data_IF_152780986726
#
_entry.id   IF_152780986726
#
_cell.length_a   1.000
_cell.length_b   1.000
_cell.length_c   1.000
_cell.angle_alpha   90.00
_cell.angle_beta   90.00
_cell.angle_gamma   90.00
#
_symmetry.space_group_name_H-M   'P 1'
#
loop_
_entity.id
_entity.type
_entity.pdbx_description
1 polymer ?
#
# COMPACT_ATOMS: atom_id res chain seq x y z
N UNK A 1 -9.96 1.43 18.33
CA UNK A 1 -9.07 0.47 18.97
C UNK A 1 -8.56 -0.38 17.57
N UNK A 2 -9.13 -1.16 16.81
CA UNK A 2 -8.87 -1.60 15.13
C UNK A 2 -7.73 -1.22 14.67
N UNK A 3 -7.49 -0.05 14.19
CA UNK A 3 -6.44 0.69 13.77
C UNK A 3 -5.05 0.19 14.60
N UNK A 4 -5.17 0.78 16.19
CA UNK A 4 -4.19 0.63 16.86
C UNK A 4 -3.50 -0.81 16.94
N UNK A 5 -3.90 -1.58 17.13
CA UNK A 5 -3.79 -2.91 17.11
C UNK A 5 -3.04 -3.53 15.42
N UNK A 6 -3.30 -2.82 14.26
CA UNK A 6 -3.15 -2.95 12.91
C UNK A 6 -2.16 -2.65 13.16
N UNK A 7 -1.44 -1.29 13.54
CA UNK A 7 -0.83 -0.82 13.43
C UNK A 7 0.41 -1.04 14.16
N UNK A 8 0.41 -1.81 14.57
CA UNK A 8 1.03 -2.50 15.92
C UNK A 8 1.80 -3.63 14.79
N UNK A 9 1.09 -4.45 14.64
CA UNK A 9 1.43 -5.73 13.65
C UNK A 9 2.45 -5.84 12.36
N UNK A 10 2.15 -4.35 11.41
CA UNK A 10 2.10 -3.72 10.01
C UNK A 10 3.48 -4.17 9.88
N UNK A 11 4.73 -3.43 10.89
CA UNK A 11 6.14 -3.36 11.04
C UNK A 11 6.40 -5.11 10.34
N UNK A 12 5.75 -5.82 11.19
CA UNK A 12 6.14 -7.29 11.09
C UNK A 12 5.82 -8.25 10.02
N UNK A 13 4.82 -7.58 9.20
CA UNK A 13 4.08 -8.10 7.71
C UNK A 13 4.51 -7.34 6.74
N UNK A 14 4.79 -5.63 6.66
CA UNK A 14 5.22 -5.14 5.51
C UNK A 14 6.26 -5.35 5.40
N UNK A 15 7.17 -5.37 3.90
CA UNK A 15 8.51 -5.63 3.69
C UNK A 15 9.24 -3.94 4.30
N UNK A 16 10.65 -4.27 4.46
CA UNK A 16 11.23 -3.24 5.09
C UNK A 16 11.41 -1.90 3.94
N UNK A 17 11.23 -2.47 3.09
CA UNK A 17 11.28 -0.99 1.65
C UNK A 17 10.26 -0.11 1.69
N UNK A 18 8.74 -0.68 2.18
CA UNK A 18 7.98 0.14 2.18
C UNK A 18 7.92 1.29 3.49
N UNK A 19 8.35 2.33 3.70
CA UNK A 19 8.36 3.56 4.66
C UNK A 19 7.11 4.13 4.57
N UNK A 20 6.24 4.48 4.19
CA UNK A 20 4.63 5.45 4.14
C UNK A 20 3.69 4.37 4.84
N UNK A 21 3.20 5.21 6.18
CA UNK A 21 2.41 5.21 7.30
C UNK A 21 2.66 3.65 7.82
N UNK A 22 3.80 3.05 8.00
CA UNK A 22 4.72 2.21 9.11
C UNK A 22 5.43 2.84 9.94
N UNK A 23 5.56 2.40 11.33
CA UNK A 23 5.73 3.17 12.32
C UNK A 23 7.51 2.95 12.48
N UNK A 24 7.71 3.76 12.58
CA UNK A 24 9.96 4.16 12.84
C UNK A 24 9.98 3.61 11.37
N UNK A 25 10.08 3.94 10.46
CA UNK A 25 9.92 3.95 9.17
C UNK A 25 9.65 5.73 8.29
N UNK A 26 11.01 6.45 8.19
CA UNK A 26 11.14 7.59 7.33
C UNK A 26 11.70 7.48 6.02
N UNK A 27 10.47 7.92 5.27
CA UNK A 27 10.68 8.35 2.93
C UNK A 27 11.46 8.73 3.12
N UNK A 28 12.47 9.37 3.43
CA UNK A 28 13.77 9.78 2.84
C UNK A 28 14.79 8.97 3.22
N UNK A 29 14.60 7.74 3.68
CA UNK A 29 15.61 6.73 3.41
C UNK A 29 15.37 6.07 1.81
N UNK A 30 14.10 5.75 1.32
CA UNK A 30 13.41 5.68 0.15
C UNK A 30 14.43 6.56 -0.92
N UNK A 31 14.18 7.94 -0.77
CA UNK A 31 14.26 8.69 -1.60
C UNK A 31 16.35 8.57 -1.87
N UNK A 32 16.79 8.35 -0.24
CA UNK A 32 17.91 8.71 -0.29
C UNK A 32 18.62 7.41 -1.36
N UNK A 33 18.08 6.20 -1.18
CA UNK A 33 18.37 4.47 -1.60
C UNK A 33 17.72 5.06 -3.20
N UNK A 34 17.41 5.76 -3.62
CA UNK A 34 16.60 6.26 -5.43
C UNK A 34 18.26 6.33 -5.56
N UNK A 35 18.35 7.84 -4.88
CA UNK A 35 19.32 8.47 -5.63
C UNK A 35 21.17 7.48 -5.61
N UNK A 36 20.95 6.91 -4.70
CA UNK A 36 22.53 5.83 -4.25
C UNK A 36 21.92 4.87 -5.50
N UNK A 37 21.19 4.35 -5.93
CA UNK A 37 20.88 3.56 -6.97
C UNK A 37 21.52 4.33 -8.29
N UNK A 38 20.57 5.51 -8.34
CA UNK A 38 21.13 5.96 -9.69
C UNK A 38 22.99 6.62 -10.07
N UNK A 39 23.49 6.81 -8.55
CA UNK A 39 24.73 7.41 -8.57
C UNK A 39 25.65 5.77 -9.21
N UNK A 40 24.98 4.75 -7.71
CA UNK A 40 26.09 3.75 -8.64
C UNK A 40 25.62 3.35 -9.60
N UNK A 41 24.77 3.22 -10.60
CA UNK A 41 24.58 2.59 -11.98
C UNK A 41 25.14 3.77 -13.03
N UNK A 42 25.02 5.29 -12.69
CA UNK A 42 26.16 5.92 -13.78
C UNK A 42 28.03 5.67 -13.54
N UNK A 43 27.94 5.66 -12.07
CA UNK A 43 29.60 5.28 -11.56
C UNK A 43 30.32 3.76 -12.53
N UNK A 44 29.15 3.21 -13.05
CA UNK A 44 29.65 1.72 -13.33
C UNK A 44 29.09 1.59 -14.71
N UNK A 45 28.77 2.84 -15.09
CA UNK A 45 27.68 2.41 -16.52
C UNK A 45 26.87 1.57 -16.69
N UNK A 46 26.18 0.92 -16.08
CA UNK A 46 24.67 0.55 -15.75
C UNK A 46 23.56 0.68 -15.91
N UNK A 47 23.27 -0.12 -17.69
CA UNK A 47 22.23 0.50 -18.23
C UNK A 47 20.69 0.02 -17.53
N UNK A 48 19.74 0.97 -17.21
CA UNK A 48 19.02 0.56 -16.20
C UNK A 48 17.25 1.63 -16.80
N UNK A 49 16.63 1.47 -16.51
CA UNK A 49 15.11 2.48 -16.01
C UNK A 49 14.67 2.30 -15.03
N UNK A 50 14.48 3.74 -14.53
CA UNK A 50 13.57 3.96 -13.12
C UNK A 50 12.37 4.34 -13.49
N UNK A 51 11.29 3.75 -13.01
CA UNK A 51 9.76 3.62 -13.15
C UNK A 51 9.44 4.18 -11.88
N UNK A 52 8.35 5.46 -12.12
CA UNK A 52 7.92 5.76 -10.92
C UNK A 52 6.64 5.62 -11.19
N UNK A 53 5.68 4.90 -10.26
CA UNK A 53 4.55 4.26 -10.33
C UNK A 53 3.27 5.35 -9.30
N UNK A 54 2.71 6.16 -10.03
CA UNK A 54 1.70 7.10 -8.91
C UNK A 54 -0.06 5.87 -9.41
N UNK A 55 -0.65 5.94 -8.00
CA UNK A 55 -2.10 5.29 -8.23
C UNK A 55 -2.85 6.51 -8.40
N UNK A 56 -3.35 6.48 -9.55
CA UNK A 56 -5.01 7.26 -9.43
C UNK A 56 -6.01 7.07 -8.43
N UNK A 57 -6.37 8.10 -7.73
CA UNK A 57 -7.55 7.90 -6.72
C UNK A 57 -7.07 6.56 -5.73
N UNK A 58 -6.13 6.18 -5.24
CA UNK A 58 -5.60 5.05 -4.20
C UNK A 58 -6.58 4.88 -3.36
N UNK A 59 -6.90 5.93 -2.62
CA UNK A 59 -7.77 5.06 -1.96
C UNK A 59 -9.48 5.01 -1.80
N UNK A 60 -9.56 5.83 -3.17
CA UNK A 60 -10.82 5.46 -3.68
C UNK A 60 -11.51 4.36 -4.75
N UNK A 61 -10.21 3.88 -5.22
CA UNK A 61 -9.87 2.88 -6.27
C UNK A 61 -10.07 1.25 -5.65
N UNK A 62 -9.53 1.30 -4.37
CA UNK A 62 -9.10 0.08 -3.73
C UNK A 62 -10.66 -0.91 -3.28
N UNK A 63 -10.89 -1.97 -4.55
CA UNK A 63 -11.69 -3.41 -4.73
C UNK A 63 -11.42 -4.03 -3.13
N UNK A 64 -12.91 -4.12 -2.67
CA UNK A 64 -13.19 -4.51 -1.14
C UNK A 64 -12.75 -5.61 -1.66
N UNK A 65 -12.91 -6.60 -2.94
CA UNK A 65 -13.02 -8.30 -2.79
C UNK A 65 -11.25 -8.29 -3.01
N UNK A 66 -10.79 -7.64 -3.20
CA UNK A 66 -8.94 -7.51 -3.58
C UNK A 66 -8.62 -7.52 -2.48
N UNK A 67 -9.23 -6.67 -1.27
CA UNK A 67 -9.00 -5.76 0.06
C UNK A 67 -8.64 -7.41 1.08
N UNK A 68 -10.13 -8.06 1.08
CA UNK A 68 -10.17 -9.11 1.78
C UNK A 68 -9.58 -10.16 1.16
N UNK A 69 -9.42 -10.38 -0.08
CA UNK A 69 -8.28 -11.46 -0.31
C UNK A 69 -6.69 -11.45 0.29
N UNK A 70 -6.42 -10.07 0.08
CA UNK A 70 -5.10 -9.91 1.13
C UNK A 70 -5.51 -9.85 2.07
N UNK A 71 -6.55 -9.65 3.06
CA UNK A 71 -6.52 -9.96 4.24
C UNK A 71 -6.12 -11.38 4.47
N UNK A 72 -6.61 -12.09 3.79
CA UNK A 72 -6.66 -13.68 3.86
C UNK A 72 -5.48 -14.28 3.62
N UNK A 73 -4.75 -13.71 2.53
CA UNK A 73 -3.31 -14.18 2.23
C UNK A 73 -2.63 -13.63 3.59
N UNK A 74 -2.74 -12.75 4.05
CA UNK A 74 -1.81 -12.24 4.89
C UNK A 74 -2.07 -13.37 6.21
N UNK A 75 -3.15 -13.88 6.09
CA UNK A 75 -3.28 -14.99 7.45
C UNK A 75 -3.54 -13.90 8.52
N UNK A 76 -4.64 -13.22 8.64
CA UNK A 76 -5.81 -12.39 9.24
C UNK A 76 -6.41 -13.29 9.67
N UNK A 77 -6.98 -13.77 10.50
CA UNK A 77 -7.68 -14.32 11.23
C UNK A 77 -9.07 -13.81 10.77
N UNK A 78 -10.34 -15.18 11.21
CA UNK A 78 -11.86 -14.37 10.43
C UNK A 78 -12.84 -13.73 11.17
N UNK A 79 -12.17 -13.79 12.62
CA UNK A 79 -12.37 -12.37 13.18
C UNK A 79 -12.28 -11.20 12.95
N UNK A 80 -10.75 -10.79 12.63
CA UNK A 80 -10.47 -9.49 12.38
C UNK A 80 -11.42 -9.20 10.72
N UNK A 81 -10.55 -10.02 9.74
CA UNK A 81 -11.57 -9.78 8.63
C UNK A 81 -13.35 -9.79 8.08
N UNK A 82 -14.12 -10.49 9.20
CA UNK A 82 -15.34 -9.99 9.43
C UNK A 82 -15.69 -8.78 10.02
N UNK A 83 -14.95 -8.37 11.06
CA UNK A 83 -14.89 -6.89 11.02
C UNK A 83 -14.77 -6.00 9.97
N UNK A 84 -13.68 -6.39 9.53
CA UNK A 84 -13.17 -5.12 8.43
C UNK A 84 -14.02 -5.35 7.30
N UNK A 85 -14.75 -6.46 6.89
CA UNK A 85 -15.91 -6.51 6.29
C UNK A 85 -17.39 -5.71 6.55
N UNK A 86 -17.43 -5.88 7.92
CA UNK A 86 -18.69 -5.12 8.26
C UNK A 86 -18.47 -3.22 8.20
N UNK A 87 -17.41 -2.82 8.21
CA UNK A 87 -17.07 -1.42 7.83
C UNK A 87 -17.05 -1.15 6.56
N UNK A 88 -17.34 -2.07 5.47
CA UNK A 88 -17.69 -2.10 4.18
C UNK A 88 -18.99 -2.51 3.33
N UNK A 89 -19.49 -2.88 4.42
CA UNK A 89 -21.19 -3.76 3.73
C UNK A 89 -21.69 -2.40 3.57
N UNK A 90 -23.02 -2.06 2.94
CA UNK A 90 -23.97 -1.76 2.65
C UNK A 90 -23.65 0.20 2.67
N UNK A 91 -22.41 0.76 2.92
CA UNK A 91 -22.19 2.09 2.91
C UNK A 91 -22.47 2.68 1.93
N UNK A 92 -23.39 3.59 2.53
CA UNK A 92 -23.97 4.93 1.73
C UNK A 92 -23.28 6.13 1.67
N UNK A 93 -23.04 7.34 0.87
CA UNK A 93 -22.53 8.27 0.68
C UNK A 93 -23.15 9.31 0.23
N UNK A 94 -23.13 10.71 0.05
CA UNK A 94 -23.75 11.93 0.08
C UNK A 94 -22.96 12.80 -0.24
N UNK A 95 -22.88 13.67 -1.10
CA UNK A 95 -22.22 15.08 -2.03
C UNK A 95 -23.22 16.32 -0.52
N UNK A 96 -21.91 16.76 -0.17
CA UNK A 96 -22.64 18.04 0.43
C UNK A 96 -21.68 19.16 -0.02
N UNK A 97 -22.87 20.48 -0.96
CA UNK A 97 -22.02 21.26 -1.57
C UNK A 97 -23.13 22.51 -1.42
N UNK A 98 -22.16 23.82 -0.70
CA UNK A 98 -23.27 25.11 -0.12
C UNK A 98 -24.41 24.50 0.70
N UNK A 99 -24.02 23.53 1.53
CA UNK A 99 -24.86 23.24 3.16
C UNK A 99 -26.57 22.69 2.45
N UNK A 100 -26.35 22.45 1.02
CA UNK A 100 -27.36 21.00 0.70
C UNK A 100 -26.35 20.04 0.45
N UNK A 101 -27.49 18.72 0.73
CA UNK A 101 -27.17 17.78 0.80
C UNK A 101 -27.55 16.98 -0.74
N UNK A 102 -26.55 16.09 -1.68
CA UNK A 102 -27.99 15.31 -2.56
C UNK A 102 -28.02 13.61 -1.87
N UNK A 103 -28.21 13.29 -2.59
CA UNK A 103 -29.29 11.94 -2.45
C UNK A 103 -28.55 11.23 -1.65
N UNK A 104 -28.20 9.97 -0.98
CA UNK A 104 -27.58 8.84 -0.59
C UNK A 104 -27.41 8.01 -1.86
N UNK A 105 -26.16 7.90 -2.01
CA UNK A 105 -25.65 6.58 -3.07
C UNK A 105 -24.51 5.66 -2.53
N UNK A 106 -24.45 4.53 -3.49
CA UNK A 106 -24.27 3.27 -2.66
C UNK A 106 -22.82 2.98 -3.12
N UNK A 107 -21.79 3.14 -2.04
CA UNK A 107 -20.49 3.11 -2.54
C UNK A 107 -20.09 1.13 -2.55
N UNK A 108 -19.58 1.04 -3.47
CA UNK A 108 -19.04 -0.36 -4.22
C UNK A 108 -17.16 -0.59 -3.84
N UNK A 109 -16.80 0.62 -3.57
CA UNK A 109 -15.30 0.60 -3.58
C UNK A 109 -14.54 1.57 -2.73
N UNK A 110 -13.48 1.17 -2.47
CA UNK A 110 -12.52 2.45 -1.65
C UNK A 110 -12.73 2.00 -0.28
N UNK A 111 -11.22 3.39 0.49
CA UNK A 111 -11.13 2.78 1.70
C UNK A 111 -11.56 4.89 2.12
N UNK A 112 -12.08 4.40 3.19
CA UNK A 112 -12.74 6.08 3.65
C UNK A 112 -11.38 6.85 3.97
N UNK A 113 -11.24 8.24 3.01
CA UNK A 113 -9.87 9.39 3.45
C UNK A 113 -10.49 9.79 5.09
N UNK A 114 -9.45 9.74 5.56
CA UNK A 114 -9.94 10.49 6.76
C UNK A 114 -9.77 9.54 8.30
N UNK A 115 -10.53 7.89 7.63
CA UNK A 115 -10.61 6.46 8.86
C UNK A 115 -8.87 6.29 8.77
N UNK A 116 -8.70 6.33 10.25
CA UNK A 116 -7.73 6.01 10.68
C UNK A 116 -6.93 4.58 10.59
N UNK A 117 -7.83 3.89 10.07
CA UNK A 117 -7.55 2.27 9.48
C UNK A 117 -7.40 1.96 7.93
N UNK A 118 -7.97 3.31 7.19
CA UNK A 118 -7.63 3.38 5.74
C UNK A 118 -6.51 3.19 5.61
N UNK A 119 -4.92 3.61 5.55
CA UNK A 119 -3.90 3.83 5.66
C UNK A 119 -3.30 2.46 5.09
N UNK A 120 -3.73 1.81 6.89
CA UNK A 120 -2.92 0.36 6.67
C UNK A 120 -3.52 -0.68 6.06
N UNK A 121 -5.36 -0.47 5.55
CA UNK A 121 -5.89 -1.57 4.90
C UNK A 121 -4.70 -1.16 3.54
N UNK A 122 -4.73 -0.03 3.13
CA UNK A 122 -4.40 0.37 1.94
C UNK A 122 -2.96 -0.36 1.57
N UNK A 123 -1.92 0.14 2.38
CA UNK A 123 -0.66 -0.81 2.40
C UNK A 123 -0.82 -1.91 2.34
N UNK A 124 -1.50 -2.89 3.43
CA UNK A 124 -1.30 -4.36 3.06
C UNK A 124 -2.13 -4.78 1.67
N UNK A 125 -2.64 -3.76 0.88
CA UNK A 125 -3.08 -4.12 -0.22
C UNK A 125 -1.86 -4.06 -1.41
N UNK A 126 -1.52 -2.46 -0.96
CA UNK A 126 -0.24 -2.49 -2.02
C UNK A 126 1.18 -3.82 -1.80
N UNK A 127 1.06 -3.82 -0.31
CA UNK A 127 2.21 -5.05 0.23
C UNK A 127 1.71 -6.56 -0.94
N UNK A 128 0.47 -6.38 -0.96
CA UNK A 128 0.41 -8.01 -2.18
C UNK A 128 1.24 -7.95 -3.35
N UNK A 129 1.17 -6.45 -3.98
CA UNK A 129 1.43 -6.13 -5.41
C UNK A 129 3.04 -6.21 -5.48
N UNK A 130 3.22 -5.65 -4.51
CA UNK A 130 5.05 -5.91 -4.20
C UNK A 130 5.59 -6.56 -3.76
N UNK A 131 4.77 -7.47 -3.25
CA UNK A 131 5.16 -9.48 -3.05
C UNK A 131 5.63 -9.86 -4.26
N UNK A 132 4.22 -9.46 -5.65
CA UNK A 132 4.23 -9.72 -6.62
C UNK A 132 5.01 -9.36 -7.37
N UNK A 133 5.81 -8.03 -7.56
CA UNK A 133 6.82 -7.78 -7.84
C UNK A 133 8.18 -8.09 -7.73
N UNK A 134 8.50 -8.24 -6.49
CA UNK A 134 9.82 -8.90 -6.21
C UNK A 134 10.20 -9.98 -6.21
N UNK A 135 8.69 -10.98 -6.64
CA UNK A 135 9.13 -12.15 -6.44
C UNK A 135 9.16 -12.65 -8.26
N UNK A 136 8.79 -11.60 -8.89
CA UNK A 136 8.52 -12.59 -10.41
C UNK A 136 9.88 -12.17 -11.09
N UNK A 137 10.21 -13.30 -11.90
CA UNK A 137 11.43 -13.62 -12.01
C UNK A 137 11.64 -13.00 -13.65
N UNK A 138 11.29 -12.04 -14.04
CA UNK A 138 11.24 -11.47 -15.46
C UNK A 138 11.59 -10.19 -15.00
N UNK A 139 11.01 -9.78 -13.96
CA UNK A 139 11.25 -8.14 -13.58
C UNK A 139 12.78 -7.98 -12.74
N UNK A 140 13.85 -7.79 -13.29
CA UNK A 140 15.07 -7.74 -12.93
C UNK A 140 15.60 -6.11 -12.19
N UNK A 141 15.96 -6.54 -10.89
CA UNK A 141 16.27 -4.79 -10.53
C UNK A 141 17.88 -5.05 -11.14
N UNK A 142 18.26 -3.66 -10.27
CA UNK A 142 19.74 -3.35 -10.12
C UNK A 142 20.40 -4.20 -9.32
N UNK A 143 21.80 -4.85 -9.33
CA UNK A 143 22.18 -5.61 -8.57
C UNK A 143 23.55 -5.06 -8.01
N UNK A 144 23.20 -4.66 -6.50
CA UNK A 144 24.74 -3.33 -6.04
C UNK A 144 25.27 -4.70 -5.08
N UNK A 145 26.29 -5.16 -4.68
CA UNK A 145 27.03 -6.34 -3.96
C UNK A 145 25.93 -7.58 -4.09
N UNK A 146 25.67 -7.60 -3.30
CA UNK A 146 24.88 -9.00 -2.92
C UNK A 146 23.14 -8.37 -2.98
N UNK A 147 23.02 -7.20 -2.80
CA UNK A 147 21.43 -7.11 -3.19
C UNK A 147 20.66 -6.68 -4.45
N UNK A 148 19.66 -7.05 -4.54
CA UNK A 148 18.97 -6.40 -5.93
C UNK A 148 17.75 -5.27 -5.29
N UNK A 149 18.19 -4.41 -5.72
CA UNK A 149 17.62 -2.66 -6.14
C UNK A 149 16.28 -3.12 -7.26
N UNK A 150 14.63 -3.28 -6.74
CA UNK A 150 13.87 -3.81 -7.98
C UNK A 150 12.60 -3.18 -7.67
N UNK A 151 12.37 -2.90 -6.24
CA UNK A 151 11.11 -2.05 -5.96
C UNK A 151 11.81 -1.56 -4.60
N UNK A 152 11.66 0.16 -4.45
CA UNK A 152 12.13 1.00 -3.28
C UNK A 152 10.32 1.33 -3.20
N UNK A 153 9.65 1.51 -1.75
CA UNK A 153 8.47 2.36 -1.65
C UNK A 153 8.71 3.27 -0.14
#
# INVERSE_FOLDING_TARGET
>A
MIALRLKKVLPNIIHHNQTGYVEDRYIGETIRSIFDVMEFTDSKNIPGILIFIDFKKAFDSLEWHYLFSCLEAFNFGPNFINWVKMFYTNIQSCVINNGMASDYFTLERGVRQGDPLSPYLFILAVESLAISIRQNVDIKGIKIGNHEAKLLQ
#
